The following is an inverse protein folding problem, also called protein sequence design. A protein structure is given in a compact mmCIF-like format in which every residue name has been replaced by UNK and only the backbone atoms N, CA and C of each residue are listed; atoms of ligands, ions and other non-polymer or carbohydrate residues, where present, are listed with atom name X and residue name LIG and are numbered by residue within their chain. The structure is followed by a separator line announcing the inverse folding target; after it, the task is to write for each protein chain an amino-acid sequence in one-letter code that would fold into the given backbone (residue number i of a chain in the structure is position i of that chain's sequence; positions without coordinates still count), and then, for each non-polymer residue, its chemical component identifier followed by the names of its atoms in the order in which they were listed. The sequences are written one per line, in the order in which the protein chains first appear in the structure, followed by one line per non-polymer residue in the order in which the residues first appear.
data_IF_944531421301
#
_entry.id   IF_944531421301
#
_cell.length_a   1.000
_cell.length_b   1.000
_cell.length_c   1.000
_cell.angle_alpha   90.00
_cell.angle_beta   90.00
_cell.angle_gamma   90.00
#
_symmetry.space_group_name_H-M   'P 1'
#
loop_
_entity.id
_entity.type
_entity.pdbx_description
1 polymer ?
#
# COMPACT_ATOMS: atom_id res chain seq x y z
N UNK A 1 0.86 3.45 3.71
CA UNK A 1 2.21 3.43 3.92
C UNK A 1 2.94 3.93 2.56
N UNK A 2 2.75 5.02 1.73
CA UNK A 2 3.10 5.43 0.75
C UNK A 2 4.47 6.37 0.92
N UNK A 3 4.38 6.97 1.89
CA UNK A 3 5.55 7.79 2.32
C UNK A 3 7.04 7.17 2.48
N UNK A 4 7.64 5.94 2.65
CA UNK A 4 8.60 5.56 2.46
C UNK A 4 9.01 5.57 0.82
N UNK A 5 7.69 5.08 0.29
CA UNK A 5 8.83 5.27 -1.82
C UNK A 5 8.77 6.33 -1.94
N UNK A 6 7.84 7.56 -1.58
CA UNK A 6 8.50 8.82 -2.05
C UNK A 6 9.52 9.20 -1.77
N UNK A 7 9.91 9.09 -0.30
CA UNK A 7 11.01 9.65 0.33
C UNK A 7 12.03 9.35 -0.10
N UNK A 8 12.00 8.05 -0.78
CA UNK A 8 13.44 6.99 -1.73
C UNK A 8 13.59 7.59 -2.76
N UNK A 9 12.34 8.24 -3.78
CA UNK A 9 12.69 8.45 -5.01
C UNK A 9 12.56 9.78 -5.00
N UNK A 10 12.46 10.49 -3.94
CA UNK A 10 12.94 12.13 -3.99
C UNK A 10 14.68 12.03 -3.41
N UNK A 11 14.67 11.05 -2.72
CA UNK A 11 16.00 11.27 -2.06
C UNK A 11 17.18 10.48 -3.38
N UNK A 12 16.75 9.87 -4.46
CA UNK A 12 17.65 9.66 -5.33
C UNK A 12 17.27 10.80 -6.57
N UNK A 13 16.27 11.80 -6.63
CA UNK A 13 16.49 12.86 -7.59
C UNK A 13 15.54 12.98 -8.14
N UNK A 14 14.65 11.71 -8.08
CA UNK A 14 13.54 11.53 -8.61
C UNK A 14 12.58 13.05 -8.30
N UNK A 15 11.79 13.82 -8.73
CA UNK A 15 10.33 14.34 -8.45
C UNK A 15 9.18 13.26 -8.49
N UNK A 16 8.50 13.71 -6.91
CA UNK A 16 7.75 12.73 -6.88
C UNK A 16 5.93 13.70 -6.62
N UNK A 17 5.67 13.64 -7.03
CA UNK A 17 3.97 14.15 -7.24
C UNK A 17 3.29 12.79 -6.59
N UNK A 18 2.45 13.21 -5.86
CA UNK A 18 1.19 12.07 -4.83
C UNK A 18 0.21 12.08 -5.38
N UNK A 19 -0.63 12.08 -5.55
CA UNK A 19 -2.10 11.43 -6.10
C UNK A 19 -2.89 12.66 -4.97
N UNK A 20 -3.02 12.89 -3.92
CA UNK A 20 -3.25 13.76 -3.32
C UNK A 20 -2.83 15.68 -3.38
N UNK A 21 -1.85 15.07 -3.67
CA UNK A 21 -1.19 16.76 -3.97
C UNK A 21 -1.12 17.26 -5.04
N UNK A 22 -2.13 16.75 -6.08
CA UNK A 22 -2.53 17.23 -7.46
C UNK A 22 -4.62 17.14 -7.46
N UNK A 23 -4.95 16.67 -6.55
CA UNK A 23 -6.32 16.92 -6.04
C UNK A 23 -6.62 15.79 -6.21
N UNK A 24 -6.24 14.63 -6.45
CA UNK A 24 -7.17 13.51 -7.07
C UNK A 24 -7.25 12.79 -6.34
N UNK A 25 -7.10 12.50 -4.90
CA UNK A 25 -7.51 11.74 -3.55
C UNK A 25 -8.27 10.57 -4.35
N UNK A 26 -9.81 11.18 -4.42
CA UNK A 26 -10.66 10.54 -4.69
C UNK A 26 -11.09 10.03 -6.40
N UNK A 27 -10.26 10.14 -7.37
CA UNK A 27 -10.09 10.09 -8.46
C UNK A 27 -10.02 8.74 -8.93
N UNK A 28 -10.87 8.16 -10.03
CA UNK A 28 -10.79 6.79 -10.14
C UNK A 28 -9.50 6.39 -11.31
N UNK A 29 -9.05 5.28 -11.24
CA UNK A 29 -7.93 4.87 -11.52
C UNK A 29 -7.46 5.54 -13.57
N UNK A 30 -8.70 5.85 -14.34
CA UNK A 30 -9.17 5.90 -15.53
C UNK A 30 -8.15 7.51 -15.50
N UNK A 31 -8.70 8.18 -14.46
CA UNK A 31 -8.54 9.90 -14.36
C UNK A 31 -6.77 9.81 -13.89
N UNK A 32 -6.50 9.36 -12.74
CA UNK A 32 -4.85 9.15 -12.75
C UNK A 32 -4.47 8.50 -13.74
N UNK A 33 -4.55 7.78 -14.54
CA UNK A 33 -4.22 7.47 -15.64
C UNK A 33 -3.73 8.49 -16.78
N UNK A 34 -5.01 8.51 -17.22
CA UNK A 34 -5.18 10.04 -17.83
C UNK A 34 -3.81 10.91 -17.52
N UNK A 35 -4.57 11.22 -16.22
CA UNK A 35 -3.26 12.74 -15.29
C UNK A 35 -1.55 12.25 -16.11
N UNK A 36 -1.52 11.16 -15.66
CA UNK A 36 0.27 10.32 -15.50
C UNK A 36 0.38 10.58 -17.36
N UNK A 37 -0.84 10.12 -18.17
CA UNK A 37 -0.11 10.41 -19.66
C UNK A 37 0.04 11.95 -20.11
N UNK A 38 -1.07 12.76 -19.88
CA UNK A 38 -1.03 14.20 -20.01
C UNK A 38 0.63 14.97 -19.62
N UNK A 39 0.64 14.70 -18.40
CA UNK A 39 2.45 15.02 -18.02
C UNK A 39 3.21 14.07 -18.23
N UNK A 40 3.67 13.41 -18.44
CA UNK A 40 4.46 12.24 -19.24
C UNK A 40 5.09 11.86 -17.88
N UNK A 41 4.22 11.16 -17.22
CA UNK A 41 4.30 10.59 -15.56
C UNK A 41 4.64 8.95 -15.46
N UNK A 42 5.46 8.46 -14.86
CA UNK A 42 5.58 7.42 -14.32
C UNK A 42 4.44 7.03 -13.06
N UNK A 43 3.52 5.98 -12.97
CA UNK A 43 2.35 5.75 -11.90
C UNK A 43 3.15 4.77 -11.08
N UNK A 44 3.77 5.02 -9.88
CA UNK A 44 4.05 4.01 -8.74
C UNK A 44 3.19 3.76 -7.97
N UNK A 45 2.69 2.02 -7.64
CA UNK A 45 1.57 2.06 -7.35
C UNK A 45 1.87 0.56 -6.42
N UNK A 46 1.04 0.36 -5.21
CA UNK A 46 1.21 -0.76 -4.85
C UNK A 46 0.01 -2.36 -5.01
N UNK A 47 -1.06 -0.89 -5.66
CA UNK A 47 -2.21 -2.01 -6.65
C UNK A 47 -1.92 -2.78 -7.49
N UNK A 48 -1.70 -4.09 -7.91
CA UNK A 48 -1.46 -4.89 -8.80
C UNK A 48 -2.37 -4.33 -10.25
N UNK A 49 -3.70 -4.33 -9.94
CA UNK A 49 -4.91 -4.88 -10.61
C UNK A 49 -4.99 -2.76 -11.25
N UNK A 50 -4.28 -2.10 -10.79
CA UNK A 50 -3.96 -0.33 -11.16
C UNK A 50 -3.17 -0.35 -11.91
N UNK A 51 -2.03 -1.42 -11.59
CA UNK A 51 -0.88 -1.05 -12.81
C UNK A 51 -1.28 -2.06 -14.01
N UNK A 52 -1.92 -3.05 -14.03
CA UNK A 52 -2.50 -3.50 -15.24
C UNK A 52 -3.55 -2.81 -16.15
N UNK A 53 -4.48 -2.15 -15.33
CA UNK A 53 -5.35 -1.58 -15.76
C UNK A 53 -5.04 -0.24 -16.53
N UNK A 54 -3.75 0.62 -15.82
CA UNK A 54 -2.78 1.43 -16.73
C UNK A 54 -1.91 1.31 -17.66
N UNK A 55 -1.22 0.48 -17.52
CA UNK A 55 -0.69 -0.42 -18.95
C UNK A 55 -1.65 -0.77 -19.87
N UNK A 56 -2.94 -1.24 -19.61
CA UNK A 56 -3.63 -1.03 -20.60
C UNK A 56 -4.05 0.37 -21.43
N UNK A 57 -3.74 1.10 -21.02
CA UNK A 57 -4.29 2.43 -21.34
C UNK A 57 -2.84 3.49 -21.96
N UNK A 58 -2.10 2.48 -22.06
CA UNK A 58 -0.88 3.23 -22.71
C UNK A 58 0.04 3.71 -21.43
N UNK A 59 -0.06 4.33 -20.11
CA UNK A 59 0.71 4.57 -18.93
C UNK A 59 1.82 3.81 -19.01
N UNK A 60 2.49 4.45 -18.49
CA UNK A 60 4.36 3.52 -17.55
C UNK A 60 3.62 3.51 -16.44
N UNK A 61 3.47 2.40 -15.59
CA UNK A 61 3.55 1.85 -14.06
C UNK A 61 4.25 1.05 -14.08
N UNK A 62 5.18 1.36 -12.56
CA UNK A 62 5.36 0.73 -12.26
C UNK A 62 5.23 0.04 -10.70
N UNK A 63 4.90 -1.34 -10.70
CA UNK A 63 4.38 -1.82 -9.44
C UNK A 63 5.37 -2.27 -8.23
N UNK A 64 5.39 -1.92 -6.96
CA UNK A 64 6.06 -2.21 -5.91
C UNK A 64 5.23 -3.04 -4.98
N UNK A 65 5.75 -3.89 -4.61
CA UNK A 65 5.23 -4.52 -3.75
C UNK A 65 5.40 -3.82 -2.67
N UNK A 66 4.11 -4.32 -1.89
CA UNK A 66 3.96 -3.26 -0.89
C UNK A 66 4.95 -4.04 0.31
N UNK A 67 5.58 -3.59 1.36
CA UNK A 67 6.85 -3.92 2.29
C UNK A 67 5.89 -5.24 3.04
N UNK A 68 6.56 -6.84 3.05
CA UNK A 68 5.58 -7.97 3.71
C UNK A 68 5.70 -7.17 4.78
N UNK A 69 4.35 -7.00 5.54
CA UNK A 69 3.96 -7.38 6.83
C UNK A 69 5.09 -8.54 7.06
N UNK A 70 5.77 -8.35 8.36
CA UNK A 70 6.32 -9.39 9.11
C UNK A 70 5.47 -10.42 9.76
N UNK A 71 5.41 -11.94 9.84
CA UNK A 71 5.28 -12.66 10.06
C UNK A 71 3.90 -12.00 11.45
N UNK A 72 4.18 -11.23 12.46
CA UNK A 72 3.61 -10.85 13.24
C UNK A 72 3.07 -10.19 12.88
N UNK A 73 2.68 -9.03 12.00
CA UNK A 73 1.74 -7.92 11.27
C UNK A 73 0.92 -8.83 10.93
N UNK A 74 1.10 -9.68 10.09
CA UNK A 74 0.34 -10.46 9.43
C UNK A 74 -0.70 -11.12 10.36
N UNK A 75 0.05 -12.06 11.08
CA UNK A 75 -0.96 -12.78 12.19
C UNK A 75 -2.00 -11.38 13.19
N UNK A 76 -1.38 -10.51 13.26
CA UNK A 76 -1.94 -9.35 14.12
C UNK A 76 -3.61 -8.94 13.39
N UNK A 77 -3.32 -9.01 12.22
CA UNK A 77 -4.00 -8.48 11.10
C UNK A 77 -5.13 -9.19 11.39
N UNK A 78 -4.86 -10.87 10.44
CA UNK A 78 -5.78 -11.90 10.46
C UNK A 78 -6.96 -11.96 11.76
N UNK A 79 -6.27 -11.98 13.16
CA UNK A 79 -6.53 -11.59 14.66
C UNK A 79 -8.10 -10.82 14.48
N UNK A 80 -7.28 -9.49 14.15
CA UNK A 80 -8.31 -8.57 14.12
C UNK A 80 -9.57 -8.64 13.35
N UNK A 81 -8.89 -8.85 11.88
CA UNK A 81 -10.54 -9.51 11.18
C UNK A 81 -11.11 -10.45 11.67
N UNK A 82 -10.41 -11.34 12.46
CA UNK A 82 -11.46 -12.45 13.34
C UNK A 82 -12.04 -11.90 14.16
N UNK A 83 -11.48 -11.22 15.19
CA UNK A 83 -11.99 -10.19 16.27
C UNK A 83 -13.75 -9.60 15.58
N UNK A 84 -13.45 -8.81 14.71
CA UNK A 84 -14.18 -8.08 14.32
C UNK A 84 -15.41 -9.00 13.47
N UNK A 85 -14.76 -10.16 12.92
CA UNK A 85 -15.86 -10.88 12.18
C UNK A 85 -17.29 -11.66 13.48
N UNK A 86 -16.29 -12.17 14.45
CA UNK A 86 -16.87 -12.62 15.66
C UNK A 86 -17.77 -11.79 16.63
N UNK A 87 -17.65 -10.40 16.53
CA UNK A 87 -18.13 -9.35 17.46
C UNK A 87 -17.64 -9.98 18.85
N UNK A 88 -16.19 -9.99 19.09
CA UNK A 88 -16.00 -10.56 20.71
C UNK A 88 -14.55 -9.58 20.84
N UNK A 89 -15.17 -8.59 21.98
CA UNK A 89 -14.27 -8.12 22.37
C UNK A 89 -13.69 -8.60 23.53
N UNK A 90 -12.43 -9.67 23.24
CA UNK A 90 -11.76 -10.69 24.27
C UNK A 90 -11.33 -11.74 23.83
N UNK A 91 -9.96 -11.45 23.17
CA UNK A 91 -9.09 -12.13 23.38
C UNK A 91 -7.80 -12.33 24.09
N UNK A 92 -7.83 -12.83 24.57
CA UNK A 92 -6.21 -12.98 25.44
C UNK A 92 -5.23 -13.53 24.77
N UNK A 93 -3.65 -12.58 24.34
CA UNK A 93 -3.22 -13.38 23.56
C UNK A 93 -2.11 -14.26 24.44
N UNK A 94 -2.39 -15.37 24.41
CA UNK A 94 -1.27 -16.39 25.62
C UNK A 94 0.12 -16.20 24.87
N UNK A 95 0.61 -16.13 25.78
CA UNK A 95 2.60 -15.88 25.34
C UNK A 95 2.86 -17.81 24.75
N UNK A 96 3.52 -17.33 23.65
CA UNK A 96 4.15 -18.63 23.17
C UNK A 96 4.76 -19.24 24.74
N UNK A 97 4.40 -21.20 24.55
CA UNK A 97 4.91 -21.92 25.64
C UNK A 97 6.61 -21.94 25.45
N UNK A 98 7.22 -21.10 26.52
CA UNK A 98 8.58 -21.23 26.62
C UNK A 98 9.20 -19.80 26.88
N UNK A 99 8.67 -18.94 27.70
CA UNK A 99 9.01 -17.44 28.50
C UNK A 99 9.71 -18.01 29.61
N UNK A 100 10.90 -18.16 30.34
CA UNK A 100 11.66 -18.59 31.21
C UNK A 100 10.92 -17.38 32.32
N UNK A 101 10.03 -18.16 33.39
CA UNK A 101 10.04 -17.64 34.35
C UNK A 101 11.06 -16.89 35.08
N UNK A 102 10.98 -15.83 35.41
CA UNK A 102 11.81 -15.55 36.42
C UNK A 102 11.35 -15.07 38.06
#
# INVERSE_FOLDING_TARGET
MVEPVADLLNGRGHLVTRVRDVGLSDATDEVISEYALTFDLVIVTFDRDFRNSARRRGARCLHIRPPELNAADRLRKYFDETIELLGTSGFVVLPPKGSPTT
#
